data_IF_213201917957
#
_entry.id   IF_213201917957
#
_cell.length_a   1.000
_cell.length_b   1.000
_cell.length_c   1.000
_cell.angle_alpha   90.00
_cell.angle_beta   90.00
_cell.angle_gamma   90.00
#
_symmetry.space_group_name_H-M   'P 1'
#
loop_
_entity.id
_entity.type
_entity.pdbx_description
1 polymer ?
#
# COMPACT_ATOMS: atom_id res chain seq x y z
N UNK A 1 13.02 17.15 8.95
CA UNK A 1 13.23 15.61 7.90
C UNK A 1 12.21 15.13 8.30
N UNK A 2 11.37 14.82 7.36
CA UNK A 2 10.16 13.76 6.92
C UNK A 2 10.69 12.38 6.44
N UNK A 3 10.81 11.37 6.70
CA UNK A 3 10.87 9.89 6.21
C UNK A 3 9.71 9.12 6.41
N UNK A 4 9.28 8.42 5.01
CA UNK A 4 7.92 7.87 4.96
C UNK A 4 7.16 8.48 3.43
N UNK A 5 6.04 7.92 3.21
CA UNK A 5 6.17 6.78 4.11
C UNK A 5 6.44 5.40 3.15
N UNK A 6 5.62 4.46 3.28
CA UNK A 6 6.09 3.52 2.41
C UNK A 6 7.18 2.41 3.21
N UNK A 7 7.39 1.25 2.65
CA UNK A 7 7.96 0.11 3.29
C UNK A 7 9.77 0.67 3.75
N UNK A 8 9.83 1.64 3.79
CA UNK A 8 11.38 2.27 4.54
C UNK A 8 11.96 1.82 5.50
N UNK A 9 11.10 1.12 6.59
CA UNK A 9 11.92 0.99 7.64
C UNK A 9 12.06 -1.04 7.21
N UNK A 10 12.07 -1.11 5.98
CA UNK A 10 11.86 -2.58 5.95
C UNK A 10 13.38 -3.13 5.41
N UNK A 11 14.33 -4.07 6.03
CA UNK A 11 15.50 -4.10 5.96
C UNK A 11 16.04 -5.10 4.39
N UNK A 12 14.69 -5.60 4.29
CA UNK A 12 14.75 -6.54 2.82
C UNK A 12 15.02 -5.56 1.74
N UNK A 13 14.34 -4.58 1.46
CA UNK A 13 14.51 -3.73 0.61
C UNK A 13 15.13 -2.59 0.67
N UNK A 14 16.04 -2.35 1.85
CA UNK A 14 17.18 -1.38 1.91
C UNK A 14 18.41 -1.82 2.64
N UNK A 15 18.82 -2.46 1.80
CA UNK A 15 19.82 -2.88 1.98
C UNK A 15 21.20 -1.97 2.19
N UNK A 16 22.49 -2.46 3.18
CA UNK A 16 23.46 -1.90 3.04
C UNK A 16 23.00 -0.43 4.28
N UNK A 17 23.56 1.03 3.48
CA UNK A 17 23.72 1.87 4.10
C UNK A 17 22.39 2.81 3.53
N UNK A 18 21.75 1.78 2.77
CA UNK A 18 20.00 2.57 2.62
C UNK A 18 19.75 2.94 4.30
N UNK A 19 19.56 1.56 4.60
CA UNK A 19 18.89 1.31 5.92
C UNK A 19 18.77 2.79 6.81
N UNK A 20 19.91 2.85 6.93
CA UNK A 20 20.63 4.17 7.63
C UNK A 20 20.41 5.25 7.08
N UNK A 21 20.32 5.41 5.74
CA UNK A 21 19.34 6.52 5.42
C UNK A 21 18.03 7.07 5.52
N UNK A 22 17.39 5.24 5.56
CA UNK A 22 15.72 5.56 5.86
C UNK A 22 15.56 5.94 7.52
N UNK A 23 16.82 6.16 8.23
CA UNK A 23 16.29 6.75 9.70
C UNK A 23 16.77 7.67 9.75
N UNK A 24 17.27 8.53 8.29
CA UNK A 24 18.21 9.82 8.35
C UNK A 24 19.58 9.89 9.19
N UNK A 25 20.33 8.84 9.07
CA UNK A 25 21.56 8.86 10.10
C UNK A 25 22.38 10.29 9.37
N UNK A 26 22.83 10.98 8.18
CA UNK A 26 23.17 11.74 7.59
C UNK A 26 22.66 12.79 7.99
N UNK A 27 21.83 13.20 8.79
CA UNK A 27 20.64 14.50 9.71
C UNK A 27 21.63 14.64 10.69
N UNK A 28 21.79 15.80 10.91
CA UNK A 28 22.87 16.55 12.11
C UNK A 28 21.28 16.56 13.20
N UNK A 29 21.85 16.21 14.41
CA UNK A 29 21.42 15.97 15.51
C UNK A 29 20.40 17.10 15.85
N UNK A 30 20.88 18.46 15.86
CA UNK A 30 19.87 20.11 15.96
C UNK A 30 18.63 19.76 14.89
N UNK A 31 18.44 18.84 13.80
CA UNK A 31 17.50 19.05 12.61
C UNK A 31 16.12 18.27 13.29
N UNK A 32 15.12 19.05 13.11
CA UNK A 32 13.63 17.92 13.67
C UNK A 32 13.69 16.28 12.57
N UNK A 33 13.24 15.66 13.19
CA UNK A 33 13.17 14.67 12.42
C UNK A 33 12.12 13.77 12.63
N UNK A 34 11.11 13.64 11.58
CA UNK A 34 9.66 12.70 11.96
C UNK A 34 9.58 11.91 10.88
N UNK A 35 9.13 10.64 11.04
CA UNK A 35 8.55 9.67 10.40
C UNK A 35 6.92 9.69 10.52
N UNK A 36 6.46 9.90 9.20
CA UNK A 36 5.07 10.10 8.75
C UNK A 36 4.95 9.06 8.09
N UNK A 37 4.03 7.86 8.26
CA UNK A 37 3.07 6.44 7.93
C UNK A 37 4.35 5.35 7.46
N UNK A 38 5.79 5.71 8.23
CA UNK A 38 6.79 4.75 7.77
C UNK A 38 6.09 3.64 8.17
N UNK A 39 6.95 2.24 7.15
CA UNK A 39 6.18 0.60 7.38
C UNK A 39 7.16 -0.34 7.09
N UNK A 40 7.29 -1.40 7.85
CA UNK A 40 8.09 -2.61 8.17
C UNK A 40 7.19 -3.20 6.84
N UNK A 41 5.93 -3.07 6.97
CA UNK A 41 5.49 -3.97 5.58
C UNK A 41 5.05 -5.54 6.38
N UNK A 42 5.24 -6.21 7.34
CA UNK A 42 5.17 -7.29 8.03
C UNK A 42 5.59 -7.46 9.71
N UNK A 43 4.44 -8.09 10.37
CA UNK A 43 4.64 -8.03 11.54
C UNK A 43 5.87 -8.63 12.40
N UNK A 44 6.87 -9.93 11.52
CA UNK A 44 7.94 -10.38 11.77
C UNK A 44 8.93 -9.76 12.02
N UNK A 45 9.85 -9.37 12.75
CA UNK A 45 10.98 -9.15 13.03
C UNK A 45 12.61 -9.63 11.88
N UNK A 46 12.44 -8.39 10.88
CA UNK A 46 13.32 -8.72 9.87
C UNK A 46 14.78 -8.39 9.89
N UNK A 47 15.13 -7.64 11.01
CA UNK A 47 16.51 -7.07 11.83
C UNK A 47 17.80 -7.78 12.14
N UNK A 48 18.51 -7.91 11.84
CA UNK A 48 19.89 -8.73 12.29
C UNK A 48 20.15 -7.87 13.77
N UNK A 49 20.89 -8.09 14.42
CA UNK A 49 21.16 -7.85 15.90
C UNK A 49 21.82 -6.48 15.62
N UNK A 50 22.85 -6.38 14.60
CA UNK A 50 23.53 -5.32 14.29
C UNK A 50 22.69 -4.28 13.24
N UNK A 51 21.63 -4.36 12.56
CA UNK A 51 21.11 -3.36 11.95
C UNK A 51 20.19 -2.65 13.41
N UNK A 52 19.24 -3.82 14.34
CA UNK A 52 18.89 -3.42 15.46
C UNK A 52 19.38 -2.41 16.21
N UNK A 53 20.20 -2.68 16.66
CA UNK A 53 21.26 -1.63 17.41
C UNK A 53 21.60 -0.46 16.58
N UNK A 54 21.61 -0.27 15.43
CA UNK A 54 22.31 0.56 14.58
C UNK A 54 21.06 0.95 14.70
N UNK A 55 19.84 0.81 14.08
CA UNK A 55 18.42 1.34 13.56
C UNK A 55 18.07 1.98 15.11
N UNK A 56 17.65 1.12 16.16
CA UNK A 56 17.29 1.58 17.56
C UNK A 56 18.17 2.88 17.94
N UNK A 57 19.60 3.25 17.72
CA UNK A 57 20.07 4.37 17.84
C UNK A 57 19.64 5.47 17.25
N UNK A 58 19.58 5.44 15.96
CA UNK A 58 18.67 6.21 14.94
C UNK A 58 17.63 6.69 15.29
N UNK A 59 16.83 6.40 15.45
CA UNK A 59 15.11 5.61 15.49
C UNK A 59 14.70 6.77 16.67
N UNK A 60 16.01 6.61 18.22
CA UNK A 60 15.85 7.55 19.42
C UNK A 60 16.41 8.88 18.76
N UNK A 61 16.87 9.31 18.03
CA UNK A 61 16.94 11.08 17.46
C UNK A 61 15.74 11.66 16.57
N UNK A 62 14.81 10.78 16.77
CA UNK A 62 13.18 11.20 15.97
C UNK A 62 12.37 12.00 17.00
N UNK A 63 12.05 13.23 16.73
CA UNK A 63 11.24 14.29 17.40
C UNK A 63 9.70 13.56 17.71
N UNK A 64 9.04 12.82 16.68
CA UNK A 64 8.00 11.84 16.72
C UNK A 64 8.22 11.11 15.21
N UNK A 65 7.49 9.90 15.80
CA UNK A 65 7.45 8.90 14.94
C UNK A 65 6.08 8.36 14.51
N UNK A 66 5.44 8.21 13.48
CA UNK A 66 4.09 7.61 13.08
C UNK A 66 4.59 6.52 11.59
N UNK A 67 3.64 5.17 11.91
CA UNK A 67 3.52 4.01 11.37
C UNK A 67 2.22 3.75 10.44
N UNK A 68 2.15 2.92 9.67
CA UNK A 68 1.02 2.94 8.82
C UNK A 68 0.14 1.71 8.91
N UNK A 69 0.86 0.77 9.99
CA UNK A 69 0.18 -0.77 10.22
C UNK A 69 0.42 -0.88 11.62
N UNK A 70 -0.31 -1.39 12.50
CA UNK A 70 -0.84 -1.66 13.83
C UNK A 70 0.32 -2.21 14.51
N UNK A 71 0.70 -3.20 13.91
CA UNK A 71 2.09 -4.13 14.43
C UNK A 71 3.24 -3.40 14.33
N UNK A 72 3.78 -2.16 13.57
CA UNK A 72 4.62 -1.56 13.77
C UNK A 72 5.62 -0.76 14.87
N UNK A 73 3.73 -0.16 15.42
CA UNK A 73 3.90 0.77 16.52
C UNK A 73 4.59 -0.80 17.86
N UNK A 74 3.92 -1.55 17.74
CA UNK A 74 4.79 -2.94 18.54
C UNK A 74 6.32 -2.86 18.35
N UNK A 75 6.58 -3.23 16.88
CA UNK A 75 8.12 -3.18 16.37
C UNK A 75 8.91 -2.42 17.21
N UNK A 76 8.42 -0.91 17.15
CA UNK A 76 8.86 0.77 17.27
C UNK A 76 9.12 0.40 18.98
N UNK A 77 8.48 0.12 20.05
CA UNK A 77 8.26 -0.71 20.95
C UNK A 77 9.08 -1.50 21.44
N UNK A 78 9.40 -2.54 21.10
CA UNK A 78 9.86 -3.56 21.85
C UNK A 78 11.36 -3.71 21.05
N UNK A 79 11.17 -3.55 19.81
CA UNK A 79 12.82 -3.43 19.26
C UNK A 79 13.32 -2.24 19.07
N UNK A 80 13.07 -0.70 19.04
CA UNK A 80 13.70 0.24 19.03
C UNK A 80 14.01 1.55 20.52
N UNK A 81 12.54 0.39 21.39
CA UNK A 81 12.42 1.52 22.43
C UNK A 81 12.46 2.84 22.77
N UNK A 82 11.12 2.79 21.16
CA UNK A 82 10.59 4.42 20.55
C UNK A 82 9.33 4.22 20.70
N UNK A 83 8.34 5.07 21.21
CA UNK A 83 6.95 5.20 20.93
C UNK A 83 6.57 5.42 19.64
N UNK A 84 5.52 5.03 19.23
CA UNK A 84 4.83 5.32 17.19
C UNK A 84 3.53 5.91 17.54
N UNK A 85 2.88 6.48 16.67
CA UNK A 85 1.60 6.92 16.23
C UNK A 85 1.15 5.82 15.19
N UNK A 86 0.25 4.90 14.99
CA UNK A 86 -0.27 4.99 14.38
C UNK A 86 -1.21 5.69 13.17
N UNK A 87 -1.14 6.06 12.02
CA UNK A 87 -1.69 6.82 11.00
C UNK A 87 -2.00 6.63 9.93
N UNK A 88 -2.93 6.66 9.06
CA UNK A 88 -3.07 6.68 7.40
C UNK A 88 -2.06 6.98 6.67
N UNK A 89 -2.26 6.09 5.93
CA UNK A 89 -0.99 6.34 4.44
C UNK A 89 -1.31 7.98 3.95
N UNK A 90 -0.52 8.49 3.73
CA UNK A 90 -0.66 10.21 3.15
C UNK A 90 -1.54 10.37 2.03
N UNK A 91 -1.59 8.96 1.40
CA UNK A 91 -2.99 9.39 0.24
C UNK A 91 -4.16 9.31 0.40
N UNK A 92 -4.15 9.22 1.39
CA UNK A 92 -5.75 8.70 2.33
C UNK A 92 -5.76 10.42 3.08
N UNK A 93 -4.85 11.47 2.93
CA UNK A 93 -5.58 13.17 3.76
C UNK A 93 -5.81 13.70 2.59
N UNK A 94 -6.09 13.35 1.30
CA UNK A 94 -6.44 14.03 0.08
C UNK A 94 -7.89 13.30 0.00
N UNK A 95 -8.77 13.97 -0.61
CA UNK A 95 -10.37 13.12 -1.45
C UNK A 95 -10.18 12.90 -2.68
N UNK A 96 -11.39 12.23 -3.22
CA UNK A 96 -11.62 11.95 -4.74
C UNK A 96 -11.45 13.00 -5.65
N UNK A 97 -11.80 14.26 -5.02
CA UNK A 97 -11.91 15.15 -6.07
C UNK A 97 -10.44 15.96 -6.27
N UNK A 98 -10.01 16.05 -5.07
CA UNK A 98 -8.30 16.13 -5.37
C UNK A 98 -7.26 15.03 -6.43
N UNK A 99 -8.16 13.82 -6.36
CA UNK A 99 -7.50 13.31 -7.67
C UNK A 99 -7.89 12.97 -8.84
N UNK A 100 -9.00 13.30 -8.78
CA UNK A 100 -9.61 13.33 -9.98
C UNK A 100 -9.46 14.64 -10.97
N UNK A 101 -9.14 15.87 -10.04
CA UNK A 101 -8.51 17.33 -11.11
C UNK A 101 -7.11 16.59 -11.47
N UNK A 102 -5.72 15.41 -11.19
CA UNK A 102 -4.85 15.01 -12.06
C UNK A 102 -5.65 14.53 -13.02
N UNK A 103 -6.05 13.73 -12.99
CA UNK A 103 -6.89 12.52 -14.02
C UNK A 103 -8.27 13.19 -15.25
N UNK A 104 -8.27 14.53 -14.83
CA UNK A 104 -8.89 15.56 -15.56
C UNK A 104 -9.07 15.69 -16.73
N UNK A 105 -7.90 15.37 -17.49
CA UNK A 105 -7.39 15.84 -18.57
C UNK A 105 -7.59 14.29 -19.75
N UNK A 106 -7.98 13.60 -19.18
CA UNK A 106 -7.44 11.67 -19.36
C UNK A 106 -9.39 11.78 -20.08
N UNK A 107 -9.62 11.26 -20.93
CA UNK A 107 -11.11 11.42 -21.48
C UNK A 107 -11.42 9.94 -20.28
N UNK A 108 -12.77 9.78 -20.57
CA UNK A 108 -13.69 8.85 -19.84
C UNK A 108 -13.61 7.68 -20.55
N UNK A 109 -13.11 6.76 -19.53
CA UNK A 109 -12.98 5.65 -20.24
C UNK A 109 -14.72 4.86 -20.21
N UNK A 110 -14.49 3.61 -20.93
CA UNK A 110 -15.58 2.66 -21.05
C UNK A 110 -15.53 1.87 -19.40
N UNK A 111 -16.78 1.41 -18.91
CA UNK A 111 -16.93 0.89 -17.89
C UNK A 111 -15.96 -0.81 -18.22
N UNK A 112 -15.10 -1.05 -16.62
CA UNK A 112 -14.37 -1.62 -17.05
C UNK A 112 -13.91 -2.75 -15.95
N UNK A 113 -13.54 -4.17 -15.39
CA UNK A 113 -12.90 -4.50 -14.73
C UNK A 113 -11.44 -4.04 -14.36
N UNK A 114 -10.95 -3.28 -13.38
CA UNK A 114 -9.61 -2.96 -13.43
C UNK A 114 -8.75 -3.77 -12.43
N UNK A 115 -7.62 -4.58 -12.88
CA UNK A 115 -6.20 -5.43 -12.44
C UNK A 115 -5.07 -4.18 -12.37
N UNK A 116 -4.97 -4.09 -10.96
CA UNK A 116 -3.65 -3.37 -10.62
C UNK A 116 -2.62 -4.39 -9.94
N UNK A 117 -1.68 -4.84 -10.41
CA UNK A 117 -1.16 -5.87 -9.44
C UNK A 117 0.63 -5.60 -9.73
N UNK A 118 1.06 -5.88 -8.02
CA UNK A 118 2.95 -6.03 -8.72
C UNK A 118 3.13 -7.04 -9.17
N UNK A 119 1.92 -8.25 -9.22
CA UNK A 119 2.59 -9.05 -9.94
C UNK A 119 1.54 -10.29 -10.91
N UNK A 120 1.26 -9.93 -12.17
CA UNK A 120 -0.20 -10.52 -12.47
C UNK A 120 0.35 -11.95 -12.63
N UNK A 121 -0.27 -12.96 -11.75
CA UNK A 121 -0.18 -13.89 -11.60
C UNK A 121 -1.61 -14.74 -11.95
N UNK A 122 -1.80 -16.08 -11.50
CA UNK A 122 -2.71 -16.61 -11.71
C UNK A 122 -4.18 -16.50 -11.24
N UNK A 123 -4.16 -16.22 -9.14
CA UNK A 123 -4.75 -15.82 -8.29
C UNK A 123 -5.19 -14.64 -8.92
N UNK A 124 -4.96 -13.64 -8.97
CA UNK A 124 -5.82 -12.63 -9.43
C UNK A 124 -6.11 -12.53 -10.31
N UNK A 125 -6.05 -12.87 -11.96
CA UNK A 125 -6.42 -13.02 -12.59
C UNK A 125 -8.03 -14.16 -13.09
N UNK A 126 -7.98 -15.22 -11.79
CA UNK A 126 -8.90 -16.06 -11.85
C UNK A 126 -10.14 -14.99 -10.75
N UNK A 127 -9.61 -14.13 -9.95
CA UNK A 127 -10.72 -13.73 -9.43
C UNK A 127 -11.18 -12.15 -10.55
N UNK A 128 -10.56 -12.07 -11.18
CA UNK A 128 -10.48 -10.68 -12.35
C UNK A 128 -11.82 -11.41 -13.30
N UNK A 129 -11.55 -12.80 -13.23
CA UNK A 129 -12.48 -13.22 -14.81
C UNK A 129 -13.73 -13.49 -13.72
N UNK A 130 -13.93 -14.35 -13.09
CA UNK A 130 -15.02 -14.29 -11.97
C UNK A 130 -15.82 -13.49 -11.67
N UNK A 131 -15.14 -11.93 -11.70
CA UNK A 131 -15.85 -10.32 -11.59
C UNK A 131 -16.19 -10.01 -13.01
N UNK A 132 -15.36 -10.19 -13.50
CA UNK A 132 -15.99 -9.91 -15.18
C UNK A 132 -16.82 -10.92 -16.03
N UNK A 133 -16.81 -12.03 -15.77
CA UNK A 133 -17.72 -12.75 -16.33
C UNK A 133 -19.55 -12.19 -15.25
N UNK A 134 -19.16 -12.00 -13.89
CA UNK A 134 -20.59 -11.76 -13.27
C UNK A 134 -21.21 -10.66 -14.39
N UNK A 135 -20.16 -9.50 -14.03
CA UNK A 135 -20.65 -8.35 -14.77
C UNK A 135 -20.66 -7.80 -16.10
N UNK A 136 -20.37 -8.92 -16.99
CA UNK A 136 -20.39 -8.72 -18.19
C UNK A 136 -19.43 -7.67 -18.40
N UNK A 137 -18.44 -7.47 -18.48
CA UNK A 137 -17.27 -6.19 -18.66
C UNK A 137 -15.93 -6.65 -18.64
N UNK A 138 -15.15 -5.53 -20.07
CA UNK A 138 -13.75 -6.12 -19.91
C UNK A 138 -13.40 -6.14 -18.44
N UNK A 139 -11.76 -6.72 -18.90
CA UNK A 139 -11.04 -7.04 -17.82
C UNK A 139 -9.73 -5.69 -18.32
N UNK A 140 -8.97 -4.93 -17.59
CA UNK A 140 -7.68 -3.94 -17.95
C UNK A 140 -6.92 -4.15 -17.02
N UNK A 141 -5.57 -4.39 -17.58
CA UNK A 141 -4.38 -4.75 -16.57
C UNK A 141 -3.50 -3.86 -16.56
N UNK A 142 -3.10 -3.53 -15.60
CA UNK A 142 -2.05 -2.74 -15.38
C UNK A 142 -0.73 -3.42 -14.64
N UNK A 143 0.49 -3.62 -14.84
CA UNK A 143 1.35 -4.12 -13.51
C UNK A 143 2.40 -3.39 -13.19
N UNK A 144 2.45 -2.96 -11.76
CA UNK A 144 3.32 -2.40 -11.32
C UNK A 144 4.96 -2.87 -11.54
N UNK A 145 5.58 -2.30 -12.00
CA UNK A 145 6.66 -2.38 -12.06
C UNK A 145 6.94 -3.47 -13.59
N UNK A 146 5.92 -3.70 -14.27
CA UNK A 146 5.97 -3.78 -15.85
C UNK A 146 6.92 -3.10 -17.05
N UNK A 147 7.03 -3.11 -17.83
CA UNK A 147 7.35 -2.39 -18.76
C UNK A 147 6.31 -1.26 -19.20
N UNK A 148 7.12 -0.34 -18.62
CA UNK A 148 6.46 1.09 -18.86
C UNK A 148 6.02 1.72 -19.80
N UNK A 149 5.02 2.13 -20.72
CA UNK A 149 4.77 2.39 -21.93
C UNK A 149 4.53 4.22 -21.71
N UNK A 150 4.82 4.35 -22.97
CA UNK A 150 4.88 6.58 -22.96
C UNK A 150 3.93 6.75 -22.85
N UNK A 151 2.55 5.82 -22.44
CA UNK A 151 1.05 6.36 -22.29
C UNK A 151 0.92 5.94 -20.64
N UNK A 152 1.54 4.88 -20.02
CA UNK A 152 1.20 5.18 -19.02
C UNK A 152 1.73 6.17 -17.86
N UNK A 153 1.21 7.19 -17.98
CA UNK A 153 1.03 8.47 -17.01
C UNK A 153 0.27 7.89 -15.59
N UNK A 154 0.92 8.80 -14.40
CA UNK A 154 -0.17 8.51 -13.40
C UNK A 154 -1.63 9.20 -13.53
N UNK A 155 -1.69 9.52 -14.18
CA UNK A 155 -3.45 10.08 -14.85
C UNK A 155 -3.85 9.65 -15.08
N UNK A 156 -3.16 8.83 -16.25
CA UNK A 156 -3.73 7.61 -16.83
C UNK A 156 -4.15 6.50 -15.82
N UNK A 157 -3.35 6.14 -14.83
CA UNK A 157 -3.80 5.31 -13.68
C UNK A 157 -4.52 5.79 -12.56
N UNK A 158 -4.77 7.04 -12.22
CA UNK A 158 -5.57 7.29 -11.53
C UNK A 158 -7.35 7.50 -12.65
N UNK A 159 -7.16 7.64 -14.18
CA UNK A 159 -8.02 7.55 -14.96
C UNK A 159 -8.95 5.69 -14.62
N UNK A 160 -7.55 4.96 -14.71
CA UNK A 160 -8.33 3.74 -14.76
C UNK A 160 -9.46 3.40 -13.17
N UNK A 161 -8.46 3.83 -11.98
CA UNK A 161 -9.54 3.74 -10.48
C UNK A 161 -11.07 4.77 -11.09
N UNK A 162 -10.90 5.92 -11.23
CA UNK A 162 -11.83 6.67 -11.90
C UNK A 162 -13.11 6.07 -12.32
N UNK A 163 -13.17 5.05 -13.68
CA UNK A 163 -13.81 4.70 -14.44
C UNK A 163 -13.63 3.86 -14.26
N UNK A 164 -13.61 2.52 -13.83
CA UNK A 164 -13.32 1.14 -13.27
C UNK A 164 -14.62 0.91 -12.58
N UNK A 165 -15.58 -0.16 -12.68
CA UNK A 165 -16.48 -0.30 -12.29
C UNK A 165 -16.56 -1.45 -11.22
N UNK A 166 -15.46 -2.11 -10.84
CA UNK A 166 -14.56 -2.77 -9.87
C UNK A 166 -13.48 -3.55 -10.06
N UNK A 167 -12.09 -3.03 -9.24
CA UNK A 167 -11.35 -3.62 -8.92
C UNK A 167 -10.15 -4.98 -8.23
N UNK A 168 -9.81 -5.67 -8.71
CA UNK A 168 -9.18 -6.27 -8.11
C UNK A 168 -7.33 -6.21 -7.87
N UNK A 169 -6.79 -7.00 -7.33
CA UNK A 169 -4.99 -6.17 -6.75
C UNK A 169 -4.78 -6.84 -5.38
N UNK A 170 -3.55 -7.38 -5.59
CA UNK A 170 -2.66 -7.00 -4.43
C UNK A 170 -1.40 -6.10 -4.12
N UNK A 171 -1.92 -4.91 -4.43
CA UNK A 171 -1.29 -3.84 -4.28
C UNK A 171 -1.98 -3.37 -2.93
N UNK A 172 -1.24 -2.80 -2.28
CA UNK A 172 -1.70 -1.62 -1.03
C UNK A 172 -2.15 -0.40 -1.72
N UNK A 173 -1.49 0.38 -2.40
CA UNK A 173 -1.98 1.45 -3.32
C UNK A 173 -3.03 1.48 -4.02
N UNK A 174 -3.28 -0.13 -4.60
CA UNK A 174 -4.42 -0.63 -5.26
C UNK A 174 -5.33 -0.25 -4.49
N UNK A 175 -5.29 -0.88 -3.15
CA UNK A 175 -6.75 -1.17 -2.59
C UNK A 175 -6.94 0.29 -2.15
N UNK A 176 -5.66 0.84 -1.48
CA UNK A 176 -6.11 2.34 -1.25
C UNK A 176 -7.00 3.24 -2.11
N UNK A 177 -6.07 3.54 -3.05
CA UNK A 177 -7.12 3.67 -4.39
C UNK A 177 -8.52 3.52 -4.67
N UNK A 178 -8.93 2.21 -4.50
CA UNK A 178 -9.98 1.75 -4.59
C UNK A 178 -10.99 2.22 -3.49
N UNK A 179 -10.47 2.64 -2.37
CA UNK A 179 -10.96 2.88 -1.39
C UNK A 179 -11.16 4.46 -1.37
N UNK A 180 -10.33 5.59 -2.16
CA UNK A 180 -10.47 6.65 -2.11
C UNK A 180 -10.89 6.85 -3.07
N UNK A 181 -11.39 6.48 -4.50
CA UNK A 181 -12.43 6.65 -5.61
C UNK A 181 -13.48 5.84 -5.17
N UNK A 182 -14.35 5.20 -3.99
CA UNK A 182 -15.01 4.61 -3.86
C UNK A 182 -15.52 3.56 -5.15
N UNK A 183 -15.09 2.55 -4.90
CA UNK A 183 -14.99 1.45 -6.18
C UNK A 183 -14.95 -0.17 -4.85
N UNK A 184 -15.94 -0.61 -5.27
CA UNK A 184 -15.93 -2.02 -5.14
C UNK A 184 -14.69 -2.90 -5.61
N UNK A 185 -13.95 -3.70 -4.82
CA UNK A 185 -12.41 -4.07 -4.66
C UNK A 185 -12.20 -5.25 -4.19
N UNK A 186 -11.63 -6.02 -4.89
CA UNK A 186 -11.21 -7.67 -3.97
C UNK A 186 -9.60 -7.52 -3.85
N UNK A 187 -9.23 -7.74 -2.76
CA UNK A 187 -7.86 -8.04 -2.04
C UNK A 187 -7.23 -9.20 -2.84
N UNK A 188 -6.06 -9.87 -3.74
CA UNK A 188 -5.90 -11.13 -3.34
C UNK A 188 -4.30 -10.77 -2.62
N UNK A 189 -4.64 -11.81 -1.64
CA UNK A 189 -3.06 -11.89 -0.57
C UNK A 189 -2.11 -12.12 -1.13
N UNK A 190 -0.38 -11.34 -0.79
CA UNK A 190 0.42 -11.97 -1.22
C UNK A 190 0.98 -13.19 -0.53
N UNK A 191 0.65 -14.29 -1.11
CA UNK A 191 1.62 -15.78 -0.07
C UNK A 191 2.87 -15.03 0.77
N UNK A 192 4.11 -14.38 -0.26
CA UNK A 192 5.17 -14.00 0.07
C UNK A 192 5.21 -12.88 1.55
N UNK A 193 4.12 -12.22 1.92
CA UNK A 193 3.97 -12.05 2.87
C UNK A 193 3.61 -10.15 2.72
N UNK A 194 4.02 -9.14 3.82
CA UNK A 194 3.99 -7.52 3.36
C UNK A 194 2.34 -7.45 3.43
N UNK A 195 1.51 -8.68 3.88
CA UNK A 195 0.08 -8.28 4.63
C UNK A 195 -0.49 -7.86 5.53
N UNK A 196 0.22 -7.34 6.63
CA UNK A 196 -0.35 -6.59 7.61
C UNK A 196 -0.76 -4.99 7.37
N UNK A 197 -0.16 -4.66 6.45
CA UNK A 197 -0.85 -3.33 5.73
C UNK A 197 -2.13 -3.36 5.20
N UNK A 198 -2.64 -4.64 4.55
CA UNK A 198 -3.80 -4.51 4.33
C UNK A 198 -4.63 -4.64 5.63
N UNK A 199 -4.06 -5.73 6.57
CA UNK A 199 -4.91 -6.18 7.46
C UNK A 199 -5.35 -4.92 8.53
N UNK A 200 -4.30 -4.01 8.74
CA UNK A 200 -3.96 -2.67 9.79
C UNK A 200 -5.19 -2.16 9.07
N UNK A 201 -4.78 -2.03 7.95
CA UNK A 201 -6.43 -0.56 7.17
C UNK A 201 -8.03 -1.28 6.87
N UNK A 202 -7.88 -2.43 6.49
CA UNK A 202 -9.25 -2.69 6.09
C UNK A 202 -9.99 -3.20 7.76
N UNK A 203 -9.59 -3.49 8.74
CA UNK A 203 -9.80 -4.18 9.60
C UNK A 203 -10.39 -2.35 10.55
N UNK A 204 -9.47 -1.04 10.65
CA UNK A 204 -9.63 0.29 11.10
C UNK A 204 -11.19 0.12 9.77
N UNK A 205 -11.25 0.10 8.97
CA UNK A 205 -12.18 0.79 8.25
C UNK A 205 -13.63 -0.49 7.85
N UNK A 206 -13.42 -1.29 8.96
CA UNK A 206 -14.45 -2.79 8.88
C UNK A 206 -14.30 -3.50 6.89
N UNK A 207 -13.92 -3.44 6.34
CA UNK A 207 -13.99 -3.78 5.23
C UNK A 207 -12.67 -5.27 4.81
N UNK A 208 -12.73 -5.85 5.89
CA UNK A 208 -12.09 -7.35 5.42
C UNK A 208 -12.17 -8.47 5.24
N UNK A 209 -13.97 -7.73 4.78
CA UNK A 209 -14.59 -8.94 3.52
C UNK A 209 -13.59 -8.26 1.98
N UNK A 210 -13.29 -7.54 1.59
CA UNK A 210 -13.01 -7.15 0.79
C UNK A 210 -11.51 -8.33 0.23
N UNK A 211 -11.23 -8.84 1.11
CA UNK A 211 -9.75 -10.04 1.27
C UNK A 211 -10.40 -11.51 0.89
N UNK A 212 -10.03 -11.60 -0.37
CA UNK A 212 -10.70 -13.03 -0.95
C UNK A 212 -10.40 -13.79 -0.39
N UNK A 213 -11.37 -14.86 0.25
CA UNK A 213 -10.93 -16.27 0.26
C UNK A 213 -10.04 -17.30 -0.28
N UNK A 214 -9.37 -18.76 0.31
CA UNK A 214 -8.99 -19.70 -0.51
C UNK A 214 -9.37 -20.26 -1.70
N UNK A 215 -10.21 -19.98 -2.00
CA UNK A 215 -10.98 -20.08 -2.82
C UNK A 215 -10.97 -19.02 -3.92
N UNK A 216 -10.81 -18.22 -3.82
CA UNK A 216 -10.61 -16.54 -4.57
C UNK A 216 -12.00 -16.41 -4.93
N UNK A 217 -12.81 -16.68 -4.25
CA UNK A 217 -14.25 -15.99 -4.37
C UNK A 217 -14.41 -14.69 -4.01
N UNK A 218 -14.53 -13.90 -4.82
CA UNK A 218 -14.96 -12.50 -4.42
C UNK A 218 -16.47 -12.37 -2.95
N UNK A 219 -15.92 -11.09 -2.49
CA UNK A 219 -17.02 -11.06 -1.93
C UNK A 219 -18.49 -10.67 -2.18
N UNK A 220 -19.72 -11.45 -1.73
CA UNK A 220 -20.82 -11.20 -2.88
C UNK A 220 -21.41 -9.94 -1.92
N UNK A 221 -21.08 -9.43 -1.19
CA UNK A 221 -21.40 -7.95 -0.23
C UNK A 221 -21.24 -6.67 -1.83
N UNK A 222 -19.95 -7.05 -2.63
CA UNK A 222 -19.41 -6.35 -3.52
C UNK A 222 -19.55 -6.57 -5.09
N UNK A 223 -20.55 -7.84 -4.93
CA UNK A 223 -20.94 -8.12 -6.81
C UNK A 223 -22.55 -7.72 -6.86
N UNK A 224 -22.92 -7.47 -6.24
CA UNK A 224 -24.37 -6.60 -6.24
C UNK A 224 -24.03 -5.38 -6.01
#
# INVERSE_FOLDING_TARGET
YVVGSDQVWRPAFNLGPRLGNMFLDFADDKVKKLSYAASFGCKEWEYTKEQEKACSKLARRFDAISVREASAVDLCKNHFGVDASLVLDPTLLLNKEDYEKVCNSIPKKEKHIFVYSLVVGESVMTVASKVSEAKGLPIVVKEAGGKVKKEDTIEDWFAEFRDAEYVVTDSFHGMVFSIIFNKPFSIVMNPSGGNDRYISLLSQLGLMECIVDEKLTPSSAIID
#
